data_IF_366477023068
#
_entry.id   IF_366477023068
#
_cell.length_a   1.000
_cell.length_b   1.000
_cell.length_c   1.000
_cell.angle_alpha   90.00
_cell.angle_beta   90.00
_cell.angle_gamma   90.00
#
_symmetry.space_group_name_H-M   'P 1'
#
loop_
_entity.id
_entity.type
_entity.pdbx_description
1 polymer ?
#
# COMPACT_ATOMS: atom_id res chain seq x y z
N UNK A 1 28.24 -68.00 -63.49
CA UNK A 1 27.29 -67.14 -63.35
C UNK A 1 27.22 -67.08 -61.95
N UNK A 2 27.64 -65.43 -60.84
CA UNK A 2 27.84 -65.04 -59.94
C UNK A 2 26.49 -64.15 -59.64
N UNK A 3 25.25 -64.72 -58.77
CA UNK A 3 24.67 -63.81 -58.42
C UNK A 3 25.07 -62.94 -57.16
N UNK A 4 24.94 -61.47 -57.32
CA UNK A 4 24.86 -60.36 -56.57
C UNK A 4 23.84 -60.74 -55.74
N UNK A 5 23.65 -60.39 -54.68
CA UNK A 5 22.57 -60.45 -53.76
C UNK A 5 22.83 -58.85 -52.91
N UNK A 6 21.80 -57.96 -53.50
CA UNK A 6 21.92 -56.48 -53.20
C UNK A 6 21.29 -56.68 -51.77
N UNK A 7 21.58 -56.21 -50.46
CA UNK A 7 21.33 -56.00 -48.93
C UNK A 7 21.15 -54.49 -49.05
N UNK A 8 19.47 -54.35 -48.95
CA UNK A 8 18.79 -53.36 -48.49
C UNK A 8 19.11 -52.72 -46.28
N UNK A 9 20.05 -52.10 -46.49
CA UNK A 9 20.11 -51.44 -44.97
C UNK A 9 18.79 -50.61 -45.06
N UNK A 10 17.82 -50.63 -44.36
CA UNK A 10 16.91 -49.54 -44.09
C UNK A 10 17.03 -49.01 -42.60
N UNK A 11 17.58 -47.90 -42.68
CA UNK A 11 18.06 -47.02 -41.13
C UNK A 11 16.54 -46.08 -40.94
N UNK A 12 16.45 -47.10 -39.58
CA UNK A 12 15.02 -46.32 -38.68
C UNK A 12 15.26 -44.59 -37.96
N UNK A 13 15.54 -43.59 -38.49
CA UNK A 13 15.92 -42.46 -37.53
C UNK A 13 14.65 -42.18 -36.92
N UNK A 14 14.55 -42.67 -35.38
CA UNK A 14 13.90 -42.25 -34.10
C UNK A 14 14.32 -40.53 -33.45
N UNK A 15 13.36 -39.55 -34.64
CA UNK A 15 13.61 -38.59 -33.95
C UNK A 15 13.12 -38.34 -32.33
N UNK A 16 13.73 -37.80 -31.35
CA UNK A 16 13.14 -37.77 -30.17
C UNK A 16 12.75 -36.40 -30.05
N UNK A 17 11.63 -36.29 -30.14
CA UNK A 17 11.16 -34.76 -29.23
C UNK A 17 10.71 -34.36 -28.02
N UNK A 18 12.40 -34.01 -27.59
CA UNK A 18 12.13 -33.39 -26.41
C UNK A 18 11.40 -32.30 -25.73
N UNK A 19 10.21 -32.47 -25.56
CA UNK A 19 8.46 -31.61 -24.66
C UNK A 19 9.65 -30.92 -23.49
N UNK A 20 10.44 -29.37 -23.81
CA UNK A 20 10.85 -28.92 -22.61
C UNK A 20 9.37 -28.45 -22.00
N UNK A 21 8.91 -28.93 -20.90
CA UNK A 21 8.19 -28.85 -19.70
C UNK A 21 8.89 -27.42 -18.91
N UNK A 22 8.54 -26.34 -19.82
CA UNK A 22 8.39 -24.87 -19.02
C UNK A 22 7.64 -24.61 -17.87
N UNK A 23 8.21 -24.92 -16.72
CA UNK A 23 7.73 -24.76 -15.40
C UNK A 23 7.63 -23.33 -14.86
N UNK A 24 6.43 -22.88 -15.57
CA UNK A 24 6.03 -21.09 -15.04
C UNK A 24 6.48 -20.95 -13.32
N UNK A 25 7.39 -20.46 -13.18
CA UNK A 25 7.26 -20.75 -11.61
C UNK A 25 6.95 -19.54 -11.15
N UNK A 26 5.79 -19.77 -10.38
CA UNK A 26 4.72 -18.63 -9.83
C UNK A 26 5.77 -17.83 -9.04
N UNK A 27 6.15 -16.68 -9.49
CA UNK A 27 6.54 -15.40 -8.70
C UNK A 27 5.83 -15.55 -7.17
N UNK A 28 6.38 -15.43 -6.23
CA UNK A 28 5.83 -15.51 -5.25
C UNK A 28 5.66 -14.14 -4.87
N UNK A 29 4.36 -14.29 -4.06
CA UNK A 29 3.61 -12.95 -3.55
C UNK A 29 4.52 -12.45 -2.32
N UNK A 30 5.02 -10.51 -2.73
CA UNK A 30 6.24 -10.51 -1.72
C UNK A 30 5.31 -10.40 -0.35
N UNK A 31 5.88 -10.52 0.84
CA UNK A 31 5.75 -10.11 1.97
C UNK A 31 4.90 -8.50 2.12
N UNK A 32 3.88 -8.87 2.99
CA UNK A 32 2.63 -7.79 3.34
C UNK A 32 3.48 -6.12 3.85
N UNK A 33 5.01 -6.37 4.21
CA UNK A 33 5.46 -4.76 4.87
C UNK A 33 6.31 -4.59 3.21
N UNK A 34 6.59 -5.42 2.41
CA UNK A 34 7.39 -4.90 1.40
C UNK A 34 6.20 -4.40 0.46
N UNK A 35 4.84 -4.50 0.05
CA UNK A 35 3.84 -4.04 -0.47
C UNK A 35 3.38 -2.91 0.34
N UNK A 36 3.63 -2.66 1.55
CA UNK A 36 3.32 -1.13 2.52
C UNK A 36 3.76 -0.07 1.91
N UNK A 37 3.16 1.02 1.16
CA UNK A 37 3.92 2.14 0.84
C UNK A 37 3.87 2.92 2.06
N UNK A 38 2.45 3.33 2.68
CA UNK A 38 2.15 3.94 4.35
C UNK A 38 1.05 3.66 4.48
N UNK A 39 1.54 3.82 5.95
CA UNK A 39 0.01 3.85 6.90
C UNK A 39 -0.25 5.21 6.98
N UNK A 40 -1.76 5.78 7.36
CA UNK A 40 -2.72 6.57 7.20
C UNK A 40 -3.18 6.90 8.88
N UNK A 41 -2.31 8.00 9.51
CA UNK A 41 -2.53 8.19 10.88
C UNK A 41 -3.63 9.70 11.01
N UNK A 42 -4.86 9.34 10.58
CA UNK A 42 -6.08 10.47 10.38
C UNK A 42 -5.98 11.36 11.85
N UNK A 43 -5.85 12.76 11.83
CA UNK A 43 -6.14 13.20 13.40
C UNK A 43 -7.04 14.84 13.05
N UNK A 44 -7.72 15.45 13.87
CA UNK A 44 -8.45 16.53 13.40
C UNK A 44 -7.82 17.60 13.91
N UNK A 45 -6.57 17.65 13.88
CA UNK A 45 -5.23 18.51 15.18
C UNK A 45 -3.96 17.86 14.50
N UNK A 46 -3.46 18.59 13.55
CA UNK A 46 -2.12 17.96 12.84
C UNK A 46 -1.09 17.72 14.15
N UNK A 47 -0.68 19.11 14.54
CA UNK A 47 -0.05 19.19 15.45
C UNK A 47 -0.37 18.61 17.13
N UNK A 48 -1.64 17.96 17.62
CA UNK A 48 -1.95 17.03 18.46
C UNK A 48 -1.82 15.56 18.06
N UNK A 49 -1.58 15.28 16.06
CA UNK A 49 -1.03 14.11 15.91
C UNK A 49 0.42 13.91 16.18
N UNK A 50 1.07 14.58 15.59
CA UNK A 50 2.42 14.78 15.80
C UNK A 50 2.69 14.90 17.19
N UNK A 51 2.49 15.46 18.14
CA UNK A 51 2.84 15.48 19.52
C UNK A 51 2.21 13.73 20.05
N UNK A 52 1.40 13.30 19.65
CA UNK A 52 0.48 12.02 19.94
C UNK A 52 1.52 10.83 19.44
N UNK A 53 2.06 10.86 17.95
CA UNK A 53 3.27 9.70 17.89
C UNK A 53 4.46 9.92 18.00
N UNK A 54 5.07 11.35 18.54
CA UNK A 54 6.08 12.04 19.31
C UNK A 54 6.43 11.06 20.85
N UNK A 55 5.11 11.20 21.58
CA UNK A 55 4.90 10.66 23.03
C UNK A 55 4.94 9.09 22.58
N UNK A 56 4.52 8.26 22.04
CA UNK A 56 4.46 6.92 21.70
C UNK A 56 5.61 6.53 21.47
N UNK A 57 6.50 7.16 20.10
CA UNK A 57 7.12 6.38 19.52
C UNK A 57 8.98 6.29 19.65
N UNK A 58 9.06 8.15 20.37
CA UNK A 58 9.67 9.02 20.33
C UNK A 58 10.40 9.43 19.06
N UNK A 59 9.53 9.42 17.99
CA UNK A 59 10.27 10.20 16.90
C UNK A 59 9.10 11.64 16.55
N UNK A 60 9.95 12.67 16.11
CA UNK A 60 8.99 13.70 16.10
C UNK A 60 9.43 13.55 14.49
N UNK A 61 8.10 13.41 13.89
CA UNK A 61 7.59 13.37 12.11
C UNK A 61 7.72 14.89 11.94
N UNK A 62 8.89 14.92 10.42
CA UNK A 62 8.77 15.86 10.08
C UNK A 62 7.70 16.10 9.01
N UNK A 63 7.83 17.97 8.54
CA UNK A 63 6.54 18.30 7.98
C UNK A 63 6.78 17.63 6.69
N UNK A 64 5.88 17.26 5.65
CA UNK A 64 5.14 16.76 4.30
C UNK A 64 5.51 17.50 3.50
N UNK A 65 4.53 18.47 3.92
CA UNK A 65 3.70 19.54 3.09
C UNK A 65 1.93 19.34 3.03
N UNK A 66 1.86 20.37 1.81
CA UNK A 66 0.50 20.92 1.95
C UNK A 66 -0.23 19.70 0.45
N UNK A 67 -1.12 19.96 0.95
CA UNK A 67 -2.30 19.07 -0.45
C UNK A 67 -2.92 20.22 -0.93
N UNK A 68 -2.65 20.58 -2.22
CA UNK A 68 -3.40 22.03 -2.43
C UNK A 68 -4.99 21.47 -3.02
N UNK A 69 -5.86 22.46 -2.60
CA UNK A 69 -7.07 22.23 -3.28
C UNK A 69 -7.95 20.95 -2.15
N UNK A 70 -6.95 20.07 -1.50
CA UNK A 70 -7.99 19.22 -0.67
C UNK A 70 -7.89 19.56 1.05
N UNK A 71 -7.66 21.08 1.45
CA UNK A 71 -7.55 21.24 2.81
C UNK A 71 -7.08 20.62 3.59
N UNK A 72 -5.98 20.09 3.23
CA UNK A 72 -5.32 19.12 3.92
C UNK A 72 -3.88 19.30 3.90
N UNK A 73 -2.86 18.47 5.26
CA UNK A 73 -1.44 19.11 4.97
C UNK A 73 -1.58 17.75 6.46
N UNK A 74 0.07 17.27 5.84
CA UNK A 74 0.98 16.29 6.48
C UNK A 74 1.84 16.19 7.30
N UNK A 75 2.46 15.30 8.51
CA UNK A 75 4.09 14.90 8.88
C UNK A 75 4.19 13.81 8.80
N UNK A 76 4.92 13.38 8.42
CA UNK A 76 6.21 11.84 7.79
C UNK A 76 6.97 11.39 9.05
N UNK A 77 6.99 10.27 9.39
CA UNK A 77 8.03 8.96 10.03
C UNK A 77 8.19 8.01 8.98
N UNK A 78 9.59 7.97 9.00
CA UNK A 78 9.95 7.10 8.19
C UNK A 78 9.81 4.91 8.91
N UNK A 79 8.64 4.38 8.17
CA UNK A 79 8.88 3.37 8.93
C UNK A 79 9.43 1.92 8.35
N UNK A 80 10.49 2.28 7.57
CA UNK A 80 11.35 1.15 7.04
C UNK A 80 12.11 2.20 5.50
N UNK A 81 12.69 1.62 4.89
CA UNK A 81 13.66 2.21 3.83
C UNK A 81 12.44 2.96 2.52
N UNK A 82 11.66 2.31 2.65
CA UNK A 82 10.03 2.85 1.65
C UNK A 82 8.96 2.45 2.13
N UNK A 83 9.13 2.96 3.01
CA UNK A 83 7.42 2.87 4.15
C UNK A 83 7.59 4.03 5.07
N UNK A 84 6.57 4.45 5.38
CA UNK A 84 6.46 5.77 6.19
C UNK A 84 5.02 5.38 6.84
N UNK A 85 5.02 6.79 8.38
CA UNK A 85 3.71 7.04 8.66
C UNK A 85 3.12 8.08 8.22
N UNK A 86 2.43 8.30 7.55
CA UNK A 86 2.16 10.02 7.30
C UNK A 86 0.80 9.80 8.23
N UNK A 87 1.14 11.09 9.18
CA UNK A 87 0.27 11.85 10.11
C UNK A 87 -0.66 13.08 9.18
N UNK A 88 -2.18 12.41 8.99
CA UNK A 88 -2.65 13.90 7.95
C UNK A 88 -3.70 14.39 8.77
N UNK A 89 -4.16 15.96 8.59
CA UNK A 89 -5.01 16.38 9.28
C UNK A 89 -5.76 17.72 8.68
N UNK A 90 -6.70 18.52 8.39
CA UNK A 90 -7.00 19.54 8.20
C UNK A 90 -5.46 20.68 8.48
N UNK A 91 -6.07 21.75 6.83
CA UNK A 91 -5.04 22.21 7.05
C UNK A 91 -5.69 23.88 7.27
N UNK A 92 -5.52 24.54 8.07
CA UNK A 92 -6.41 25.87 8.32
C UNK A 92 -5.28 27.06 7.61
N UNK A 93 -4.42 26.73 6.61
CA UNK A 93 -3.74 27.82 5.94
C UNK A 93 -4.49 27.58 4.69
N UNK A 94 -5.86 26.64 4.40
CA UNK A 94 -6.48 26.38 3.16
C UNK A 94 -7.36 27.04 3.06
N UNK A 95 -8.04 27.08 2.36
CA UNK A 95 -9.65 27.61 2.11
C UNK A 95 -10.35 26.12 2.38
N UNK A 96 -11.71 26.17 2.79
CA UNK A 96 -12.00 24.98 3.22
C UNK A 96 -12.55 24.02 1.94
N UNK A 97 -12.25 22.86 1.42
CA UNK A 97 -12.93 22.10 0.18
C UNK A 97 -14.50 23.05 -0.22
N UNK A 98 -14.81 22.35 -1.30
CA UNK A 98 -16.40 22.72 -1.86
C UNK A 98 -16.97 21.12 -0.97
N UNK A 99 -16.36 20.27 -0.91
CA UNK A 99 -16.79 18.92 -0.26
C UNK A 99 -16.07 18.76 0.99
N UNK A 100 -16.60 17.48 1.55
CA UNK A 100 -16.01 16.94 2.91
C UNK A 100 -14.25 16.60 2.74
N UNK A 101 -13.51 16.59 3.48
CA UNK A 101 -11.73 16.49 3.26
C UNK A 101 -11.76 14.87 3.37
N UNK A 102 -11.21 14.44 2.84
CA UNK A 102 -10.62 12.92 2.54
C UNK A 102 -10.72 12.30 3.97
N UNK A 103 -10.74 11.00 3.70
CA UNK A 103 -10.61 10.12 5.31
C UNK A 103 -12.10 10.43 6.68
N UNK A 104 -12.54 11.36 6.21
CA UNK A 104 -13.72 11.79 7.30
C UNK A 104 -12.92 12.82 8.18
N UNK A 105 -12.51 13.55 7.60
CA UNK A 105 -11.32 14.34 8.52
C UNK A 105 -12.37 15.75 9.58
N UNK A 106 -13.16 15.65 8.94
CA UNK A 106 -14.10 16.94 9.81
C UNK A 106 -15.17 16.01 10.37
N UNK A 107 -15.26 15.09 10.62
CA UNK A 107 -15.81 14.71 11.51
C UNK A 107 -15.26 13.50 12.79
N UNK A 108 -13.63 13.37 12.23
CA UNK A 108 -12.98 12.51 13.42
C UNK A 108 -12.86 13.65 14.34
N UNK A 109 -12.86 13.00 15.84
CA UNK A 109 -13.30 13.60 17.38
C UNK A 109 -11.41 13.16 18.33
N UNK A 110 -10.88 12.17 17.42
CA UNK A 110 -9.70 12.01 17.83
C UNK A 110 -8.82 10.88 16.71
N UNK A 111 -7.00 11.46 16.98
CA UNK A 111 -6.29 10.95 16.68
C UNK A 111 -6.63 9.07 16.04
N UNK A 112 -6.61 8.34 15.11
CA UNK A 112 -6.36 7.30 15.10
C UNK A 112 -5.91 6.75 13.63
N UNK A 113 -5.35 5.42 13.74
CA UNK A 113 -4.85 4.85 12.40
C UNK A 113 -5.90 4.34 11.31
N UNK A 114 -6.41 4.93 10.23
CA UNK A 114 -7.43 4.93 9.52
C UNK A 114 -7.21 4.02 8.37
N UNK A 115 -6.47 3.69 7.47
CA UNK A 115 -6.05 3.03 6.65
C UNK A 115 -5.26 2.65 6.37
N UNK A 116 -4.29 1.73 5.38
CA UNK A 116 -2.78 1.93 4.61
C UNK A 116 -2.88 2.33 3.22
N UNK A 117 -1.67 2.31 2.72
CA UNK A 117 -1.37 2.30 1.18
C UNK A 117 -0.75 1.04 0.69
N UNK A 118 -1.12 0.72 -0.71
CA UNK A 118 0.15 -0.57 -1.23
C UNK A 118 0.24 0.08 -2.50
N UNK A 119 1.43 0.16 -2.14
CA UNK A 119 2.94 0.35 -3.24
C UNK A 119 2.08 -0.76 -5.07
N UNK A 120 2.32 0.24 -6.13
CA UNK A 120 2.21 -0.67 -7.36
C UNK A 120 2.94 0.28 -8.18
N UNK A 121 3.47 -0.17 -9.37
CA UNK A 121 4.12 0.01 -10.58
C UNK A 121 3.33 0.18 -11.68
N UNK A 122 2.43 -0.36 -11.42
CA UNK A 122 1.54 -0.62 -12.93
C UNK A 122 -0.15 -0.60 -12.01
N UNK A 123 -0.48 0.84 -12.07
CA UNK A 123 -2.51 0.83 -11.31
C UNK A 123 -3.42 0.21 -12.57
N UNK A 124 -2.94 0.51 -13.35
CA UNK A 124 -4.08 0.21 -14.56
C UNK A 124 -4.24 -1.56 -14.43
N UNK A 125 -2.70 -2.12 -14.40
CA UNK A 125 -3.04 -3.64 -13.93
C UNK A 125 -3.01 -4.29 -12.99
N UNK A 126 -3.27 -3.17 -12.26
CA UNK A 126 -3.75 -3.74 -10.29
C UNK A 126 -5.85 -3.41 -10.27
N UNK A 127 -5.79 -2.43 -10.92
CA UNK A 127 -7.36 -1.84 -10.98
C UNK A 127 -7.89 -3.01 -11.89
N UNK A 128 -7.10 -3.03 -13.35
CA UNK A 128 -8.32 -4.31 -14.03
C UNK A 128 -8.21 -6.11 -12.75
N UNK A 129 -7.04 -6.30 -12.65
CA UNK A 129 -7.02 -7.64 -11.60
C UNK A 129 -7.84 -7.34 -10.80
N UNK A 130 -8.22 -6.42 -9.95
CA UNK A 130 -9.16 -6.26 -8.87
C UNK A 130 -10.41 -6.73 -9.26
N UNK A 131 -11.09 -5.50 -10.43
CA UNK A 131 -11.95 -6.10 -10.99
C UNK A 131 -12.22 -7.07 -11.49
N UNK A 132 -11.58 -7.96 -11.69
CA UNK A 132 -11.42 -9.47 -12.29
C UNK A 132 -11.89 -10.35 -11.18
N UNK A 133 -11.26 -10.04 -9.94
CA UNK A 133 -11.68 -10.46 -8.77
C UNK A 133 -12.53 -9.85 -7.86
N UNK A 134 -13.92 -9.12 -8.66
CA UNK A 134 -15.25 -8.58 -7.83
C UNK A 134 -14.71 -7.53 -6.63
N UNK A 135 -13.57 -6.94 -7.22
CA UNK A 135 -13.06 -5.77 -6.26
C UNK A 135 -13.17 -4.38 -6.99
N UNK A 136 -13.81 -3.33 -6.65
CA UNK A 136 -13.84 -2.10 -7.24
C UNK A 136 -13.18 -1.25 -6.72
N UNK A 137 -11.89 -0.90 -6.95
CA UNK A 137 -10.80 0.14 -6.29
C UNK A 137 -11.14 1.29 -6.56
N UNK A 138 -12.46 1.78 -7.27
CA UNK A 138 -12.52 3.22 -7.89
C UNK A 138 -11.47 3.51 -8.95
N UNK A 139 -11.80 5.04 -9.27
CA UNK A 139 -10.77 5.36 -10.27
C UNK A 139 -9.28 5.51 -10.10
N UNK A 140 -8.38 5.64 -10.96
CA UNK A 140 -7.23 6.47 -11.11
C UNK A 140 -6.92 7.79 -10.94
N UNK A 141 -6.63 8.56 -10.30
CA UNK A 141 -6.48 9.48 -10.11
C UNK A 141 -4.91 10.16 -9.82
N UNK A 142 -4.48 11.64 -10.61
CA UNK A 142 -3.56 12.25 -10.03
C UNK A 142 -3.37 12.55 -8.82
N UNK A 143 -1.82 12.85 -8.18
CA UNK A 143 -2.17 14.24 -7.02
C UNK A 143 -0.29 14.28 -6.90
N UNK A 144 -0.42 15.61 -6.00
CA UNK A 144 0.75 15.91 -6.35
C UNK A 144 0.64 17.03 -4.75
N UNK A 145 1.98 17.52 -4.53
CA UNK A 145 2.44 18.04 -2.95
C UNK A 145 3.47 18.39 -3.29
N UNK A 146 3.44 19.54 -2.74
CA UNK A 146 4.89 20.64 -2.85
C UNK A 146 5.69 20.22 -1.16
N UNK A 147 6.78 19.88 -1.40
CA UNK A 147 7.55 20.14 0.07
C UNK A 147 7.85 21.50 0.00
N UNK A 148 8.53 21.34 2.03
CA UNK A 148 9.10 22.61 2.55
C UNK A 148 10.01 22.87 1.94
N UNK A 149 10.83 21.78 1.17
CA UNK A 149 12.18 22.18 0.79
C UNK A 149 11.83 22.69 -1.01
N UNK A 150 10.60 23.27 -1.48
CA UNK A 150 10.43 23.03 -2.96
C UNK A 150 10.02 22.50 -3.94
N UNK A 151 10.46 21.22 -3.37
CA UNK A 151 10.33 20.34 -4.34
C UNK A 151 8.80 19.80 -4.51
N UNK A 152 8.46 19.41 -5.65
CA UNK A 152 6.89 18.97 -6.38
C UNK A 152 7.11 17.20 -6.37
N UNK A 153 5.85 16.75 -5.90
CA UNK A 153 6.21 14.92 -5.40
C UNK A 153 4.74 15.06 -6.25
N UNK A 154 4.73 14.46 -7.21
CA UNK A 154 3.96 13.85 -8.22
C UNK A 154 3.43 12.27 -7.97
N UNK A 155 2.25 11.79 -8.37
CA UNK A 155 1.80 10.12 -8.37
C UNK A 155 0.70 10.12 -8.76
N UNK A 156 0.08 9.01 -8.89
CA UNK A 156 -0.52 8.37 -9.03
C UNK A 156 -1.51 7.40 -8.31
N UNK A 157 -2.88 7.73 -7.68
CA UNK A 157 -3.11 6.76 -6.82
C UNK A 157 -4.82 6.00 -7.39
N UNK A 158 -5.50 4.91 -6.91
CA UNK A 158 -6.75 4.52 -6.69
C UNK A 158 -7.49 5.15 -5.94
N UNK A 159 -8.88 6.14 -5.88
CA UNK A 159 -9.37 6.85 -5.48
C UNK A 159 -9.73 6.68 -3.85
N UNK A 160 -9.30 7.38 -2.68
CA UNK A 160 -9.28 6.90 -1.69
C UNK A 160 -10.66 7.05 -1.09
N UNK A 161 -11.37 7.77 -1.84
CA UNK A 161 -13.10 7.60 -1.30
C UNK A 161 -13.61 6.70 -1.33
N UNK A 162 -13.41 5.91 -2.19
CA UNK A 162 -13.65 3.96 -2.47
C UNK A 162 -13.35 3.40 -1.08
N UNK A 163 -14.18 3.09 -0.56
CA UNK A 163 -14.34 2.63 1.21
C UNK A 163 -14.61 1.24 0.90
N UNK A 164 -13.44 0.41 1.16
CA UNK A 164 -14.20 -1.05 1.04
C UNK A 164 -13.52 -1.73 2.54
N UNK A 165 -14.72 -2.82 2.80
CA UNK A 165 -14.09 -3.40 4.23
C UNK A 165 -13.93 -2.17 5.37
N UNK A 166 -14.84 -1.18 5.34
CA UNK A 166 -14.41 -0.77 6.21
C UNK A 166 -12.67 0.50 6.57
N UNK A 167 -12.39 0.81 4.78
CA UNK A 167 -11.19 0.90 4.93
C UNK A 167 -9.46 -0.24 5.43
N UNK A 168 -10.23 -1.50 5.42
CA UNK A 168 -8.72 -2.73 5.21
C UNK A 168 -8.49 -2.80 4.11
N UNK A 169 -9.06 -2.69 3.46
CA UNK A 169 -8.94 -2.46 1.53
C UNK A 169 -7.59 -1.73 1.40
N UNK A 170 -6.72 -1.09 0.99
CA UNK A 170 -5.87 -0.02 1.11
C UNK A 170 -6.57 0.24 -0.86
N UNK A 171 -6.10 1.77 -0.83
CA UNK A 171 -5.61 2.12 -1.93
C UNK A 171 -4.52 2.25 -2.53
N UNK A 172 -4.16 2.08 -4.02
CA UNK A 172 -2.50 1.83 -4.24
C UNK A 172 -2.12 3.16 -4.95
N UNK A 173 -1.34 2.98 -4.44
CA UNK A 173 -0.23 4.45 -4.95
C UNK A 173 1.14 4.25 -6.36
N UNK A 174 1.63 4.57 -7.30
CA UNK A 174 2.56 4.52 -8.07
C UNK A 174 2.90 6.22 -7.94
N UNK A 175 4.20 6.37 -7.39
CA UNK A 175 5.45 7.35 -7.42
C UNK A 175 5.98 8.00 -8.46
N UNK A 176 5.51 7.26 -9.81
CA UNK A 176 6.15 7.07 -10.85
C UNK A 176 7.67 7.39 -10.96
N UNK A 177 8.36 8.71 -11.23
CA UNK A 177 10.07 9.02 -11.10
C UNK A 177 9.89 9.80 -9.76
N UNK A 178 8.98 10.45 -9.26
CA UNK A 178 9.05 10.91 -7.35
C UNK A 178 9.90 10.56 -6.77
N UNK A 179 10.40 11.22 -6.00
CA UNK A 179 11.42 10.06 -4.63
C UNK A 179 10.48 10.08 -4.01
N UNK A 180 10.84 8.78 -3.18
CA UNK A 180 9.96 7.98 -2.14
C UNK A 180 9.71 9.02 -1.13
N UNK A 181 8.99 9.41 -0.21
CA UNK A 181 8.65 10.37 1.28
C UNK A 181 9.21 10.21 1.96
N UNK A 182 9.34 8.19 2.28
CA UNK A 182 10.79 7.84 3.21
C UNK A 182 11.88 8.60 2.95
N UNK A 183 12.50 8.61 2.14
CA UNK A 183 13.95 9.01 2.23
C UNK A 183 14.34 10.24 2.90
N UNK A 184 13.36 11.40 2.90
CA UNK A 184 12.89 12.78 3.81
C UNK A 184 12.46 12.64 5.10
N UNK A 185 12.01 11.87 5.66
CA UNK A 185 11.09 11.52 6.43
C UNK A 185 11.72 11.65 7.92
N UNK A 186 11.05 11.59 9.10
CA UNK A 186 11.77 11.81 10.17
C UNK A 186 12.04 9.97 10.44
N UNK A 187 13.74 9.36 11.07
CA UNK A 187 13.98 8.24 11.07
C UNK A 187 13.48 7.57 12.64
N UNK A 188 14.01 6.57 12.63
CA UNK A 188 14.05 5.89 14.09
C UNK A 188 12.90 4.67 14.47
N UNK A 189 11.78 4.94 13.62
CA UNK A 189 10.93 3.78 13.82
C UNK A 189 10.81 2.95 12.40
N UNK A 190 10.23 1.53 13.08
CA UNK A 190 10.63 0.53 11.83
C UNK A 190 9.03 -0.02 11.93
N UNK A 191 8.45 -0.75 11.18
CA UNK A 191 7.09 -1.41 11.31
C UNK A 191 7.40 -2.67 11.51
N UNK A 192 6.71 -3.29 12.57
CA UNK A 192 7.17 -4.62 12.50
C UNK A 192 6.13 -5.72 11.70
N UNK A 193 4.88 -5.20 12.24
CA UNK A 193 3.53 -6.12 11.89
C UNK A 193 2.20 -4.89 11.66
N UNK A 194 1.35 -5.56 10.18
CA UNK A 194 0.45 -4.72 10.14
C UNK A 194 -0.89 -6.22 10.30
N UNK A 195 -1.64 -6.04 10.99
CA UNK A 195 -2.46 -7.09 11.17
C UNK A 195 -4.44 -6.07 11.38
N UNK A 196 -5.31 -7.07 11.07
CA UNK A 196 -7.07 -6.28 11.05
C UNK A 196 -7.88 -7.17 11.78
N UNK A 197 -8.95 -6.19 12.22
CA UNK A 197 -9.90 -7.18 12.94
C UNK A 197 -10.77 -6.60 12.63
N UNK A 198 -12.14 -7.38 11.98
CA UNK A 198 -13.10 -6.96 11.61
C UNK A 198 -14.74 -7.61 12.07
N UNK A 199 -15.69 -6.78 11.98
CA UNK A 199 -17.46 -8.22 12.31
C UNK A 199 -17.03 -9.08 11.74
N UNK A 200 -16.80 -8.96 9.98
CA UNK A 200 -17.04 -10.08 9.15
C UNK A 200 -15.56 -10.04 8.60
N UNK A 201 -14.83 -11.05 8.97
CA UNK A 201 -13.78 -11.28 8.62
C UNK A 201 -13.18 -11.80 7.14
N UNK A 202 -14.20 -12.56 7.19
CA UNK A 202 -13.92 -13.71 6.07
C UNK A 202 -14.21 -12.47 5.03
N UNK A 203 -15.27 -11.85 4.71
CA UNK A 203 -15.62 -10.96 3.87
C UNK A 203 -14.32 -9.84 3.48
N UNK A 204 -13.46 -9.13 4.22
CA UNK A 204 -12.61 -8.67 4.19
C UNK A 204 -11.50 -9.32 3.55
N UNK A 205 -11.32 -10.47 4.11
CA UNK A 205 -10.31 -11.47 3.77
C UNK A 205 -10.52 -12.00 2.50
N UNK A 206 -11.74 -11.79 2.25
CA UNK A 206 -11.64 -12.49 0.54
C UNK A 206 -11.29 -11.09 -0.39
N UNK A 207 -11.60 -9.97 -0.26
CA UNK A 207 -11.18 -8.73 -0.86
C UNK A 207 -9.47 -8.56 -1.25
N UNK A 208 -9.26 -8.82 0.07
CA UNK A 208 -7.56 -8.94 0.40
C UNK A 208 -6.86 -9.99 -0.16
N UNK A 209 -7.24 -11.23 -0.19
CA UNK A 209 -6.63 -12.51 -1.19
C UNK A 209 -6.77 -11.88 -2.78
N UNK A 210 -8.31 -11.57 -3.64
CA UNK A 210 -8.18 -11.16 -4.72
C UNK A 210 -7.27 -10.35 -5.04
N UNK A 211 -7.24 -8.83 -4.46
CA UNK A 211 -5.97 -8.36 -4.80
C UNK A 211 -4.56 -8.91 -4.40
N UNK A 212 -3.91 -10.04 -3.86
CA UNK A 212 -2.87 -10.46 -3.69
C UNK A 212 -2.44 -9.72 -2.47
N UNK A 213 -3.40 -9.49 -1.28
CA UNK A 213 -2.56 -8.80 -0.38
C UNK A 213 -2.43 -9.42 1.12
N UNK A 214 -1.44 -10.60 1.49
CA UNK A 214 -1.56 -10.72 2.83
C UNK A 214 -1.44 -10.56 4.11
N UNK A 215 -2.44 -9.24 4.00
CA UNK A 215 -2.79 -8.85 5.20
C UNK A 215 -4.03 -10.17 5.72
N UNK A 216 -3.35 -10.10 6.66
CA UNK A 216 -4.19 -11.31 7.89
C UNK A 216 -5.76 -10.52 8.70
N UNK A 217 -6.61 -11.12 8.58
CA UNK A 217 -8.08 -10.14 9.07
C UNK A 217 -8.95 -11.10 9.85
N UNK A 218 -8.83 -10.68 11.69
CA UNK A 218 -9.32 -11.48 12.50
C UNK A 218 -10.81 -11.20 13.35
N UNK A 219 -11.40 -12.25 13.77
CA UNK A 219 -12.54 -11.35 14.18
C UNK A 219 -12.50 -10.44 15.24
N UNK A 220 -13.32 -9.32 15.16
CA UNK A 220 -13.33 -8.26 16.27
C UNK A 220 -14.56 -7.92 15.92
N UNK A 221 -14.92 -7.12 17.51
CA UNK A 221 -16.20 -6.17 16.82
C UNK A 221 -16.46 -5.08 16.70
N UNK A 222 -15.25 -4.47 16.32
CA UNK A 222 -15.16 -3.18 15.05
C UNK A 222 -14.15 -3.47 13.99
N UNK A 223 -14.27 -2.78 12.83
CA UNK A 223 -13.11 -2.95 11.88
C UNK A 223 -11.96 -2.10 12.80
N UNK A 224 -10.77 -2.75 12.67
CA UNK A 224 -9.40 -1.91 13.37
C UNK A 224 -8.54 -2.13 12.18
N UNK A 225 -7.67 -1.66 11.81
CA UNK A 225 -5.84 -1.77 11.39
C UNK A 225 -5.17 -1.25 12.17
N UNK A 226 -4.33 -2.43 12.79
CA UNK A 226 -3.14 -2.60 13.89
C UNK A 226 -1.73 -2.59 13.63
N UNK A 227 -1.04 -1.75 13.78
CA UNK A 227 0.07 -1.50 13.17
C UNK A 227 0.86 -1.63 14.41
N UNK A 228 1.84 -2.71 14.32
CA UNK A 228 3.43 -2.82 15.58
C UNK A 228 4.71 -1.96 15.06
N UNK A 229 4.94 -1.30 16.28
CA UNK A 229 6.12 0.07 15.57
C UNK A 229 6.85 0.02 16.37
N UNK A 230 8.30 -0.73 15.91
CA UNK A 230 9.04 0.06 16.91
C UNK A 230 10.00 1.15 17.20
N UNK A 231 10.09 1.70 18.06
CA UNK A 231 10.70 3.22 18.14
C UNK A 231 11.57 3.45 19.19
N UNK A 232 11.88 4.42 19.34
CA UNK A 232 13.02 4.83 20.48
C UNK A 232 12.45 4.75 22.01
N UNK A 233 11.09 4.52 22.14
CA UNK A 233 10.45 4.42 22.84
C UNK A 233 9.77 3.21 23.72
N UNK A 234 10.40 1.76 22.65
CA UNK A 234 9.84 0.66 22.39
C UNK A 234 9.00 0.48 21.78
N UNK A 235 8.23 -1.08 21.87
CA UNK A 235 7.23 -1.31 21.11
C UNK A 235 6.10 -1.15 21.04
N UNK A 236 5.14 -0.16 20.18
CA UNK A 236 3.65 0.33 20.39
C UNK A 236 2.88 0.17 19.21
N UNK A 237 1.51 -0.31 19.60
CA UNK A 237 0.46 -0.75 18.64
C UNK A 237 -0.20 0.40 18.30
N UNK A 238 -0.30 0.73 17.23
CA UNK A 238 -1.54 2.07 16.85
C UNK A 238 -2.03 1.40 16.73
N UNK A 239 -3.43 2.13 16.45
CA UNK A 239 -5.08 1.84 16.14
C UNK A 239 -5.41 3.00 15.45
#
# INVERSE_FOLDING_TARGET
MIRRTLSVVVTVSLAVASIALTVAQSAKTPPLLQRIDHLVYATPDLDLGISTIEKRLGVRATAGGQHPGLGTRNALAALGPTSYLEIIGPDPAQPKPAGPRRFGLDELKSPRLLTWVAKSADLDAVVTKAKAGGVALGAVLPGSRKRPDGVVLSWRYTDPNTVLADRLVPFFIDWGNSPHPSATAARGATLVELRAEHPEPERAQKMLDALGLGLRVSQGPAAALIATIDGPRGRVELR
#
